data_IF_202612572166
#
_entry.id   IF_202612572166
#
_cell.length_a   1.000
_cell.length_b   1.000
_cell.length_c   1.000
_cell.angle_alpha   90.00
_cell.angle_beta   90.00
_cell.angle_gamma   90.00
#
_symmetry.space_group_name_H-M   'P 1'
#
loop_
_entity.id
_entity.type
_entity.pdbx_description
1 polymer ?
#
# COMPACT_ATOMS: atom_id res chain seq x y z
N UNK A 1 -20.83 -6.92 -12.87
CA UNK A 1 -21.13 -8.14 -12.26
C UNK A 1 -20.91 -7.85 -10.32
N UNK A 2 -21.86 -7.32 -9.72
CA UNK A 2 -21.12 -6.30 -8.28
C UNK A 2 -21.16 -7.68 -7.22
N UNK A 3 -19.66 -7.93 -7.07
CA UNK A 3 -19.79 -8.86 -5.93
C UNK A 3 -20.03 -8.12 -5.00
N UNK A 4 -21.09 -8.87 -4.32
CA UNK A 4 -21.28 -8.19 -2.40
C UNK A 4 -19.83 -7.82 -1.75
N UNK A 5 -19.41 -6.74 -1.79
CA UNK A 5 -18.00 -6.92 -1.18
C UNK A 5 -18.40 -7.35 0.15
N UNK A 6 -17.29 -8.27 0.98
CA UNK A 6 -17.18 -9.34 1.70
C UNK A 6 -17.76 -8.11 3.41
N UNK A 7 -17.18 -6.97 3.01
CA UNK A 7 -17.39 -5.93 4.24
C UNK A 7 -19.08 -5.59 3.83
N UNK A 8 -20.01 -5.44 3.36
CA UNK A 8 -21.35 -5.45 3.51
C UNK A 8 -21.92 -6.48 4.27
N UNK A 9 -21.27 -7.81 4.42
CA UNK A 9 -21.84 -8.45 5.61
C UNK A 9 -21.32 -8.02 6.90
N UNK A 10 -20.16 -7.33 7.59
CA UNK A 10 -19.69 -7.14 8.26
C UNK A 10 -20.24 -5.85 8.98
N UNK A 11 -20.52 -4.84 7.91
CA UNK A 11 -21.33 -3.36 8.43
C UNK A 11 -22.17 -2.89 6.83
N UNK A 12 -22.90 -2.19 7.55
CA UNK A 12 -23.95 -1.01 6.28
C UNK A 12 -22.12 0.18 5.96
N UNK A 13 -21.53 -0.02 5.20
CA UNK A 13 -20.31 0.41 4.85
C UNK A 13 -20.86 2.10 4.40
N UNK A 14 -21.76 2.18 3.84
CA UNK A 14 -22.43 3.93 3.53
C UNK A 14 -22.77 4.46 4.49
N UNK A 15 -23.95 3.85 5.67
CA UNK A 15 -24.64 4.41 6.54
C UNK A 15 -23.35 4.62 7.55
N UNK A 16 -22.78 3.88 8.47
CA UNK A 16 -21.57 3.91 9.43
C UNK A 16 -20.99 4.84 8.89
N UNK A 17 -19.77 4.51 7.58
CA UNK A 17 -19.24 5.75 6.97
C UNK A 17 -19.37 7.21 7.13
N UNK A 18 -21.01 7.38 6.89
CA UNK A 18 -21.47 8.74 7.02
C UNK A 18 -21.59 9.25 8.05
N UNK A 19 -22.35 8.41 9.54
CA UNK A 19 -22.39 8.42 10.72
C UNK A 19 -21.01 8.93 10.97
N UNK A 20 -19.82 8.61 10.74
CA UNK A 20 -18.41 8.01 11.33
C UNK A 20 -18.20 9.85 10.74
N UNK A 21 -18.03 9.77 9.36
CA UNK A 21 -17.98 11.61 9.23
C UNK A 21 -18.55 12.28 9.94
N UNK A 22 -19.55 12.56 9.76
CA UNK A 22 -20.97 13.60 10.37
C UNK A 22 -20.26 13.50 12.07
N UNK A 23 -19.74 12.89 12.56
CA UNK A 23 -19.21 12.58 14.05
C UNK A 23 -17.85 13.50 14.15
N UNK A 24 -16.99 13.90 13.40
CA UNK A 24 -16.18 14.00 13.18
C UNK A 24 -15.61 15.54 14.05
N UNK A 25 -15.07 15.69 14.57
CA UNK A 25 -14.48 17.16 15.41
C UNK A 25 -13.31 17.94 14.74
N UNK A 26 -13.18 18.68 14.51
CA UNK A 26 -12.17 19.78 14.45
C UNK A 26 -10.55 19.06 14.91
N UNK A 27 -10.39 18.51 15.77
CA UNK A 27 -9.77 17.52 16.49
C UNK A 27 -9.48 16.49 16.00
N UNK A 28 -10.47 15.98 15.44
CA UNK A 28 -10.32 14.61 14.82
C UNK A 28 -9.54 14.40 13.52
N UNK A 29 -10.27 16.01 12.67
CA UNK A 29 -9.62 16.01 10.90
C UNK A 29 -8.30 16.52 11.53
N UNK A 30 -8.14 16.84 12.19
CA UNK A 30 -6.35 17.66 12.51
C UNK A 30 -5.54 16.38 12.74
N UNK A 31 -6.06 15.17 13.39
CA UNK A 31 -5.52 14.01 13.69
C UNK A 31 -5.78 12.75 12.43
N UNK A 32 -6.41 13.44 11.65
CA UNK A 32 -6.61 12.48 9.78
C UNK A 32 -5.48 13.10 9.28
N UNK A 33 -5.20 14.73 9.10
CA UNK A 33 -4.35 15.47 8.45
C UNK A 33 -2.58 14.52 9.16
N UNK A 34 -2.70 14.87 10.63
CA UNK A 34 -1.18 14.49 10.70
C UNK A 34 -1.32 12.81 10.20
N UNK A 35 -1.81 11.82 10.49
CA UNK A 35 -1.85 10.53 9.86
C UNK A 35 -1.56 10.26 8.85
N UNK A 36 -1.91 11.25 7.67
CA UNK A 36 -2.00 11.62 6.31
C UNK A 36 -0.36 12.31 5.92
N UNK A 37 0.25 12.96 7.18
CA UNK A 37 1.25 13.55 6.98
C UNK A 37 2.72 12.85 7.04
N UNK A 38 2.47 11.81 8.28
CA UNK A 38 3.22 10.57 8.60
C UNK A 38 3.24 9.49 7.77
N UNK A 39 1.92 9.13 6.87
CA UNK A 39 2.20 8.33 6.17
C UNK A 39 2.74 8.64 4.53
N UNK A 40 2.99 9.75 4.13
CA UNK A 40 3.49 10.09 3.21
C UNK A 40 4.74 10.31 3.55
N UNK A 41 5.16 10.80 4.87
CA UNK A 41 6.83 10.53 5.59
C UNK A 41 7.19 9.10 5.47
N UNK A 42 6.32 8.42 5.44
CA UNK A 42 7.07 6.87 6.06
C UNK A 42 6.80 6.14 4.49
N UNK A 43 6.84 6.61 3.55
CA UNK A 43 7.01 6.19 2.52
C UNK A 43 8.04 7.31 1.30
N UNK A 44 7.93 8.15 1.11
CA UNK A 44 9.12 8.81 0.97
C UNK A 44 10.37 9.14 1.65
N UNK A 45 10.48 9.04 3.06
CA UNK A 45 11.49 8.90 3.42
C UNK A 45 12.34 7.47 3.32
N UNK A 46 11.63 6.82 3.32
CA UNK A 46 12.28 5.15 2.97
C UNK A 46 12.96 5.24 1.62
N UNK A 47 12.27 5.64 0.58
CA UNK A 47 12.43 5.77 -1.16
C UNK A 47 13.72 6.64 -0.85
N UNK A 48 13.73 7.56 -0.50
CA UNK A 48 14.88 8.71 -0.12
C UNK A 48 15.69 8.59 0.27
N UNK A 49 15.84 7.79 1.67
CA UNK A 49 16.71 6.78 2.45
C UNK A 49 17.57 5.59 1.35
N UNK A 50 16.75 4.91 1.27
CA UNK A 50 17.02 3.99 -0.11
C UNK A 50 17.99 4.33 -0.73
N UNK A 51 17.99 5.54 -1.68
CA UNK A 51 18.28 5.99 -2.86
C UNK A 51 19.82 6.42 -2.56
N UNK A 52 20.15 7.18 -1.77
CA UNK A 52 21.67 7.85 -0.90
C UNK A 52 22.12 6.95 -0.23
N UNK A 53 21.94 5.46 -0.37
CA UNK A 53 22.91 4.47 0.11
C UNK A 53 22.89 3.93 1.50
N UNK A 54 21.46 5.06 2.29
CA UNK A 54 21.81 4.30 3.53
C UNK A 54 21.56 2.93 3.89
N UNK A 55 21.07 1.94 3.09
CA UNK A 55 20.41 0.45 3.30
C UNK A 55 21.50 -0.48 2.65
N UNK A 56 22.34 -0.23 1.73
CA UNK A 56 22.97 -1.26 0.53
C UNK A 56 24.02 -0.43 0.26
N UNK A 57 24.79 -1.42 -0.34
CA UNK A 57 26.12 -0.43 -0.95
C UNK A 57 25.92 -0.24 -2.50
N UNK A 58 25.46 -1.46 -3.29
CA UNK A 58 24.96 -1.67 -4.60
C UNK A 58 23.19 -0.96 -4.35
N UNK A 59 22.84 -0.40 -5.25
CA UNK A 59 21.94 -0.33 -5.54
C UNK A 59 20.66 -0.38 -6.45
N UNK A 60 19.62 -1.72 -6.24
CA UNK A 60 18.81 -1.95 -6.93
C UNK A 60 17.90 -0.85 -7.89
N UNK A 61 18.03 -0.94 -9.14
CA UNK A 61 16.84 -0.28 -9.79
C UNK A 61 16.51 -0.93 -11.03
N UNK A 62 14.78 -1.05 -10.85
CA UNK A 62 13.88 -0.37 -10.31
C UNK A 62 13.74 -0.83 -9.13
N UNK A 63 13.47 -0.60 -7.93
CA UNK A 63 13.18 -1.10 -6.40
C UNK A 63 11.98 -0.35 -6.39
N UNK A 64 11.09 -1.62 -6.04
CA UNK A 64 9.59 -1.50 -5.76
C UNK A 64 9.75 -0.98 -4.00
N UNK A 65 8.40 -0.07 -3.66
CA UNK A 65 8.65 0.38 -2.41
C UNK A 65 8.28 -1.38 -1.57
N UNK A 66 8.21 -2.46 -1.51
CA UNK A 66 8.34 -3.53 -0.51
C UNK A 66 9.42 -3.59 -0.67
N UNK A 67 10.47 -3.42 -1.86
CA UNK A 67 12.12 -3.79 -1.91
C UNK A 67 12.48 -2.80 -1.06
N UNK A 68 12.37 -1.84 -0.82
CA UNK A 68 13.00 -0.33 -0.46
C UNK A 68 12.46 -0.65 1.04
N UNK A 69 11.60 -0.69 1.72
CA UNK A 69 11.11 -1.39 3.17
C UNK A 69 10.79 -2.63 3.88
N UNK A 70 12.38 -3.40 3.14
CA UNK A 70 12.18 -4.85 3.70
C UNK A 70 13.47 -4.35 4.51
N UNK A 71 14.21 -3.51 4.52
CA UNK A 71 15.36 -3.93 4.73
C UNK A 71 16.14 -2.13 5.39
N UNK A 72 17.36 -2.36 6.21
CA UNK A 72 18.25 -1.50 6.40
C UNK A 72 17.19 -0.02 7.46
N UNK A 73 18.15 0.87 7.52
CA UNK A 73 17.08 2.67 8.11
C UNK A 73 16.36 2.66 7.21
N UNK A 74 15.82 2.80 6.05
CA UNK A 74 14.72 2.74 5.29
C UNK A 74 13.42 2.30 5.96
N UNK A 75 13.75 0.64 6.53
CA UNK A 75 13.17 -0.29 6.51
C UNK A 75 12.37 0.45 7.96
N UNK A 76 13.03 0.77 9.01
CA UNK A 76 12.73 1.34 10.47
C UNK A 76 12.23 2.64 10.46
N UNK A 77 13.03 3.81 9.53
CA UNK A 77 12.00 4.67 9.49
C UNK A 77 10.33 4.56 9.22
N UNK A 78 9.95 3.69 7.97
CA UNK A 78 9.02 3.49 7.22
C UNK A 78 8.10 3.02 7.93
N UNK A 79 8.99 2.22 9.26
CA UNK A 79 7.47 1.28 9.94
C UNK A 79 7.36 2.38 11.52
N UNK A 80 8.53 3.26 11.70
CA UNK A 80 8.25 4.51 12.66
C UNK A 80 6.87 5.16 12.08
N UNK A 81 7.37 6.07 11.18
CA UNK A 81 6.44 7.18 10.76
C UNK A 81 4.87 6.54 9.67
N UNK A 82 5.16 5.14 9.71
CA UNK A 82 3.98 4.04 9.81
C UNK A 82 3.19 4.06 10.82
N UNK A 83 3.62 3.50 11.81
CA UNK A 83 2.95 3.42 13.33
C UNK A 83 2.42 4.90 13.60
N UNK A 84 3.41 5.92 13.62
CA UNK A 84 2.61 7.30 13.71
C UNK A 84 1.74 7.96 12.85
N UNK A 85 1.39 7.48 12.12
CA UNK A 85 0.21 7.43 11.13
C UNK A 85 -0.86 6.88 11.97
N UNK A 86 -0.59 5.40 12.33
CA UNK A 86 -2.00 4.67 12.93
C UNK A 86 -2.04 5.28 13.54
N UNK A 87 -1.15 5.53 14.71
CA UNK A 87 -1.37 6.17 16.25
C UNK A 87 -2.42 7.02 15.97
N UNK A 88 -1.97 8.05 15.10
CA UNK A 88 -3.11 9.41 14.79
C UNK A 88 -4.51 8.73 14.39
N UNK A 89 -4.50 7.94 13.36
CA UNK A 89 -5.84 7.64 12.85
C UNK A 89 -6.66 7.00 13.81
N UNK A 90 -6.43 5.80 14.62
CA UNK A 90 -6.74 5.00 15.40
C UNK A 90 -7.68 5.74 16.67
N UNK A 91 -6.82 7.40 17.09
CA UNK A 91 -7.34 7.86 18.05
C UNK A 91 -8.51 8.32 17.35
N UNK A 92 -8.63 8.30 16.48
CA UNK A 92 -9.87 9.39 15.40
C UNK A 92 -11.21 7.89 15.67
N UNK A 93 -10.74 6.78 15.10
CA UNK A 93 -11.49 5.60 15.22
C UNK A 93 -12.17 5.25 16.55
N UNK A 94 -11.42 5.05 17.33
CA UNK A 94 -11.19 4.89 18.56
C UNK A 94 -11.93 5.56 19.73
N UNK A 95 -12.25 6.76 19.12
CA UNK A 95 -13.35 7.80 19.39
C UNK A 95 -14.36 7.30 19.24
N UNK A 96 -15.02 6.16 18.89
CA UNK A 96 -16.49 6.14 18.44
C UNK A 96 -16.79 4.58 18.63
N UNK A 97 -18.05 4.49 19.37
CA UNK A 97 -18.23 2.87 19.64
C UNK A 97 -18.91 2.55 18.65
N UNK A 98 -19.01 2.79 17.24
CA UNK A 98 -19.46 1.85 16.40
C UNK A 98 -18.79 0.10 16.07
N UNK A 99 -19.40 -0.94 16.09
CA UNK A 99 -18.56 -2.23 16.27
C UNK A 99 -18.16 -2.75 15.30
N UNK A 100 -19.30 -2.10 13.89
CA UNK A 100 -18.19 -2.86 12.44
C UNK A 100 -17.07 -1.73 11.95
N UNK A 101 -16.55 -0.58 12.25
CA UNK A 101 -16.01 0.28 11.78
C UNK A 101 -14.62 -0.27 12.48
N UNK A 102 -15.25 -0.56 14.46
CA UNK A 102 -13.44 -1.22 15.33
C UNK A 102 -13.53 -2.81 14.42
N UNK A 103 -14.27 -3.61 14.09
CA UNK A 103 -13.61 -5.05 13.89
C UNK A 103 -12.81 -4.60 12.29
N UNK A 104 -13.44 -3.78 11.44
CA UNK A 104 -12.60 -3.77 10.36
C UNK A 104 -11.05 -2.90 10.37
N UNK A 105 -11.17 -1.87 11.50
CA UNK A 105 -9.84 -1.60 12.00
C UNK A 105 -8.82 -2.49 12.58
N UNK A 106 -9.07 -3.69 13.22
CA UNK A 106 -8.96 -4.74 13.82
C UNK A 106 -8.38 -5.46 12.47
N UNK A 107 -8.94 -5.31 11.83
CA UNK A 107 -8.73 -6.53 10.25
C UNK A 107 -8.12 -5.82 9.65
N UNK A 108 -7.39 -4.57 9.22
CA UNK A 108 -6.70 -3.47 9.04
C UNK A 108 -5.68 -3.57 8.93
N UNK A 109 -5.16 -3.26 11.00
CA UNK A 109 -3.87 -3.35 10.76
C UNK A 109 -3.45 -4.65 11.45
N UNK A 110 -4.24 -5.62 11.69
CA UNK A 110 -3.62 -7.27 10.97
C UNK A 110 -3.02 -7.50 9.60
N UNK A 111 -3.82 -7.05 9.26
CA UNK A 111 -3.80 -7.14 7.67
C UNK A 111 -2.22 -6.74 7.16
N UNK A 112 -1.76 -5.70 7.77
CA UNK A 112 -0.99 -4.58 7.55
C UNK A 112 0.23 -4.93 8.59
N UNK A 113 0.04 -5.09 10.02
CA UNK A 113 1.22 -6.40 10.67
C UNK A 113 1.54 -6.94 9.85
N UNK A 114 0.84 -8.12 9.47
CA UNK A 114 1.33 -9.12 8.44
C UNK A 114 2.03 -9.12 7.41
N UNK A 115 1.36 -8.31 6.42
CA UNK A 115 2.05 -7.77 5.43
C UNK A 115 3.68 -7.08 5.73
N UNK A 116 3.94 -6.39 6.67
CA UNK A 116 5.00 -6.18 6.82
C UNK A 116 6.26 -6.81 7.71
N UNK A 117 5.76 -7.97 8.79
CA UNK A 117 6.22 -9.04 9.17
C UNK A 117 6.97 -10.51 8.15
N UNK A 118 5.72 -9.92 7.11
CA UNK A 118 6.42 -11.28 6.29
C UNK A 118 7.54 -10.50 4.56
N UNK A 119 7.18 -9.51 4.95
CA UNK A 119 7.67 -8.60 4.09
C UNK A 119 9.49 -8.75 4.06
N UNK A 120 10.31 -9.55 4.03
CA UNK A 120 11.70 -10.06 4.15
C UNK A 120 12.60 -9.92 3.58
N UNK A 121 13.55 -9.56 3.11
CA UNK A 121 14.77 -10.41 2.16
C UNK A 121 15.33 -11.61 2.32
N UNK A 122 15.55 -12.51 1.24
CA UNK A 122 16.04 -13.75 0.64
C UNK A 122 14.75 -14.81 2.12
N UNK A 123 13.31 -14.39 1.61
CA UNK A 123 12.61 -15.10 2.30
C UNK A 123 12.42 -16.61 1.62
N UNK A 124 11.85 -17.57 1.90
CA UNK A 124 11.53 -18.42 0.84
C UNK A 124 10.00 -18.44 0.64
N UNK A 125 9.71 -19.19 -0.71
CA UNK A 125 8.41 -18.86 -1.49
C UNK A 125 6.90 -18.58 -0.72
N UNK A 126 7.20 -19.64 0.46
CA UNK A 126 5.93 -19.46 0.92
C UNK A 126 5.65 -18.20 1.42
N UNK A 127 6.64 -17.44 2.44
CA UNK A 127 6.49 -16.31 2.69
C UNK A 127 5.84 -14.99 1.66
N UNK A 128 6.90 -15.59 0.47
CA UNK A 128 6.00 -14.39 -0.60
C UNK A 128 4.74 -14.76 -0.65
N UNK A 129 4.23 -16.24 -0.66
CA UNK A 129 2.79 -16.13 -0.73
C UNK A 129 1.93 -15.30 0.52
N UNK A 130 1.82 -15.75 1.62
CA UNK A 130 1.68 -15.05 2.78
C UNK A 130 1.78 -13.55 2.30
N UNK A 131 2.58 -13.13 2.18
CA UNK A 131 2.86 -11.68 1.53
C UNK A 131 1.94 -10.98 0.67
N UNK A 132 1.89 -11.66 -0.36
CA UNK A 132 0.99 -11.18 -1.41
C UNK A 132 -0.36 -11.55 -1.05
N UNK A 133 -0.71 -12.38 -0.36
CA UNK A 133 -2.65 -12.52 0.11
C UNK A 133 -2.12 -11.72 1.46
N UNK A 134 -1.91 -11.21 2.19
CA UNK A 134 -1.78 -10.30 3.30
C UNK A 134 -2.10 -8.98 2.48
N UNK A 135 -0.88 -8.27 1.70
CA UNK A 135 -1.03 -7.12 1.12
C UNK A 135 -2.10 -7.01 0.18
N UNK A 136 -2.75 -8.32 -0.48
CA UNK A 136 -3.70 -7.68 -1.61
C UNK A 136 -5.20 -7.94 -0.60
N UNK A 137 -5.30 -8.27 0.70
CA UNK A 137 -6.07 -8.05 1.65
C UNK A 137 -6.44 -6.96 2.41
N UNK A 138 -5.23 -6.03 2.89
CA UNK A 138 -4.66 -4.66 3.24
C UNK A 138 -5.41 -3.92 1.91
N UNK A 139 -4.56 -4.27 0.73
CA UNK A 139 -5.45 -3.37 -0.42
C UNK A 139 -7.10 -3.12 -0.28
N UNK A 140 -7.56 -4.54 -0.37
CA UNK A 140 -9.13 -4.02 -0.21
C UNK A 140 -10.07 -3.85 0.80
N UNK A 141 -8.77 -3.78 1.90
CA UNK A 141 -9.37 -2.91 3.13
C UNK A 141 -9.08 -1.64 2.99
N UNK A 142 -8.25 -0.66 1.88
CA UNK A 142 -8.24 0.82 1.42
C UNK A 142 -9.22 0.90 0.55
N UNK A 143 -9.85 -0.13 -0.19
CA UNK A 143 -10.97 -0.04 -0.73
C UNK A 143 -12.05 0.59 -0.32
N UNK A 144 -12.47 -0.52 1.02
CA UNK A 144 -13.65 0.22 2.19
C UNK A 144 -13.40 1.15 2.68
N UNK A 145 -12.22 1.43 3.08
CA UNK A 145 -11.81 2.86 3.94
C UNK A 145 -12.01 4.21 2.80
N UNK A 146 -12.03 3.89 2.02
CA UNK A 146 -12.34 5.17 0.99
C UNK A 146 -13.94 5.14 0.66
N UNK A 147 -14.49 4.53 1.00
CA UNK A 147 -16.13 4.74 0.94
C UNK A 147 -16.25 4.91 2.35
N UNK A 148 -15.77 4.52 3.41
CA UNK A 148 -16.10 5.00 4.92
C UNK A 148 -15.63 6.59 5.02
N UNK A 149 -14.92 6.91 4.27
CA UNK A 149 -14.32 8.12 4.37
C UNK A 149 -15.08 8.99 3.34
N UNK A 150 -15.97 8.83 2.41
CA UNK A 150 -16.23 9.33 0.98
C UNK A 150 -14.97 10.14 0.26
N UNK A 151 -14.20 9.34 0.04
CA UNK A 151 -12.47 9.79 -0.83
C UNK A 151 -13.35 10.35 -2.35
N UNK A 152 -12.89 11.68 -2.22
CA UNK A 152 -12.97 12.21 -3.45
C UNK A 152 -12.52 10.74 -5.23
N UNK A 153 -13.56 11.10 -5.91
CA UNK A 153 -13.42 10.45 -7.49
C UNK A 153 -12.01 10.08 -8.12
N UNK A 154 -10.99 11.52 -7.93
CA UNK A 154 -10.16 11.59 -8.69
C UNK A 154 -9.07 10.54 -7.95
N UNK A 155 -8.82 10.53 -6.50
CA UNK A 155 -7.71 9.88 -5.43
C UNK A 155 -8.28 8.41 -6.10
N UNK A 156 -9.87 7.81 -5.83
CA UNK A 156 -10.03 6.79 -5.98
C UNK A 156 -9.69 5.97 -7.54
N UNK A 157 -10.03 7.24 -8.73
CA UNK A 157 -9.55 6.59 -9.61
C UNK A 157 -7.92 6.54 -10.16
N UNK A 158 -7.06 7.51 -9.33
CA UNK A 158 -5.64 7.09 -9.27
C UNK A 158 -5.71 5.70 -8.52
N UNK A 159 -5.87 5.68 -7.60
CA UNK A 159 -5.76 4.31 -7.03
C UNK A 159 -5.86 3.33 -7.67
N UNK A 160 -7.11 3.27 -8.07
CA UNK A 160 -7.77 1.76 -9.14
C UNK A 160 -7.10 1.59 -10.53
N UNK A 161 -6.47 2.37 -11.03
CA UNK A 161 -5.86 2.74 -12.01
C UNK A 161 -4.41 2.03 -11.82
N UNK A 162 -3.50 2.78 -11.03
CA UNK A 162 -2.70 2.42 -10.19
C UNK A 162 -2.56 0.60 -9.67
N UNK A 163 -3.57 0.31 -9.49
CA UNK A 163 -3.84 -1.24 -9.00
C UNK A 163 -3.91 -2.05 -10.01
N UNK A 164 -4.78 -1.82 -10.74
CA UNK A 164 -4.55 -2.39 -12.08
C UNK A 164 -2.99 -2.59 -12.83
N UNK A 165 -2.17 -1.15 -13.23
CA UNK A 165 -1.07 -1.42 -14.03
C UNK A 165 -0.06 -2.11 -12.99
N UNK A 166 -0.05 -1.94 -11.62
CA UNK A 166 1.07 -2.61 -11.14
C UNK A 166 0.48 -4.13 -11.01
N UNK A 167 -1.08 -4.60 -11.23
CA UNK A 167 -0.97 -5.95 -11.21
C UNK A 167 -0.93 -6.82 -12.73
N UNK A 168 -1.08 -5.79 -13.54
CA UNK A 168 -0.73 -6.12 -15.34
C UNK A 168 1.39 -6.45 -15.25
N UNK A 169 1.45 -5.34 -14.23
CA UNK A 169 3.27 -5.24 -14.61
C UNK A 169 3.78 -6.71 -13.74
N UNK A 170 3.76 -6.71 -12.86
CA UNK A 170 3.45 -8.34 -12.40
C UNK A 170 3.39 -9.21 -12.95
N UNK A 171 2.10 -9.26 -13.58
CA UNK A 171 1.70 -10.25 -14.68
C UNK A 171 3.17 -10.49 -15.69
N UNK A 172 3.27 -9.54 -16.58
CA UNK A 172 4.42 -9.19 -17.73
C UNK A 172 5.56 -9.71 -17.13
N UNK A 173 5.87 -9.38 -15.99
CA UNK A 173 7.08 -9.44 -15.23
C UNK A 173 7.51 -11.08 -14.91
N UNK A 174 6.39 -11.43 -14.48
CA UNK A 174 6.44 -12.75 -14.47
C UNK A 174 6.61 -13.81 -15.73
N UNK A 175 5.77 -13.45 -16.88
CA UNK A 175 5.61 -13.89 -18.47
C UNK A 175 6.91 -13.98 -18.46
N UNK A 176 7.47 -12.92 -18.50
CA UNK A 176 8.83 -12.43 -19.35
C UNK A 176 9.82 -13.70 -18.75
N UNK A 177 9.88 -13.54 -17.41
CA UNK A 177 11.10 -14.80 -16.74
C UNK A 177 10.17 -15.78 -16.99
N UNK A 178 9.16 -16.65 -17.14
CA UNK A 178 8.74 -18.05 -17.52
C UNK A 178 9.10 -18.12 -19.41
N UNK A 179 9.37 -17.34 -19.87
CA UNK A 179 9.57 -17.16 -21.13
C UNK A 179 11.09 -17.91 -21.31
N UNK A 180 12.07 -16.74 -20.46
CA UNK A 180 13.02 -16.77 -21.02
C UNK A 180 14.25 -18.16 -19.72
N UNK A 181 12.87 -18.58 -18.88
CA UNK A 181 13.76 -19.49 -18.38
C UNK A 181 14.45 -19.73 -17.19
N UNK A 182 14.10 -18.44 -16.46
CA UNK A 182 14.73 -18.12 -15.29
C UNK A 182 14.23 -18.22 -14.47
N UNK A 183 14.38 -17.73 -12.99
CA UNK A 183 13.53 -17.91 -12.03
C UNK A 183 12.65 -17.08 -12.17
N UNK A 184 11.50 -17.43 -11.36
CA UNK A 184 9.90 -15.96 -11.57
C UNK A 184 9.75 -15.37 -10.25
N UNK A 185 10.60 -15.39 -9.03
CA UNK A 185 11.04 -14.99 -8.01
C UNK A 185 11.49 -13.57 -8.07
N UNK A 186 10.62 -12.72 -6.90
CA UNK A 186 11.45 -11.12 -6.62
C UNK A 186 12.60 -11.05 -6.44
N UNK A 187 14.04 -10.75 -6.77
CA UNK A 187 15.48 -10.13 -6.72
C UNK A 187 14.98 -9.84 -5.16
N UNK A 188 16.08 -10.98 -4.20
CA UNK A 188 15.99 -10.14 -3.11
C UNK A 188 16.99 -9.41 -2.94
N UNK A 189 18.18 -8.70 -3.77
CA UNK A 189 19.55 -8.03 -3.39
C UNK A 189 19.93 -7.36 -5.21
N UNK A 190 20.42 -6.17 -4.62
CA UNK A 190 20.71 -5.75 -6.51
C UNK A 190 21.93 -6.60 -6.97
N UNK A 191 22.55 -7.61 -6.36
CA UNK A 191 23.45 -8.22 -7.06
C UNK A 191 22.44 -9.92 -7.38
N UNK A 192 21.43 -10.18 -7.03
CA UNK A 192 20.47 -11.26 -7.41
C UNK A 192 20.11 -10.51 -8.59
N UNK A 193 19.24 -9.36 -8.88
CA UNK A 193 18.91 -8.52 -9.59
C UNK A 193 20.03 -8.70 -10.99
N UNK A 194 21.13 -8.19 -10.69
CA UNK A 194 22.14 -8.13 -11.85
C UNK A 194 22.50 -9.12 -12.34
N UNK A 195 22.39 -10.44 -11.70
CA UNK A 195 23.07 -11.81 -11.84
C UNK A 195 21.32 -11.91 -12.92
N UNK A 196 20.60 -11.95 -13.06
CA UNK A 196 19.45 -12.39 -13.15
C UNK A 196 19.42 -11.37 -14.63
N UNK A 197 19.49 -10.40 -15.17
CA UNK A 197 19.98 -9.65 -16.05
C UNK A 197 20.75 -10.02 -17.10
N UNK A 198 21.84 -10.17 -16.44
CA UNK A 198 23.08 -11.41 -17.07
C UNK A 198 22.56 -12.78 -18.22
N UNK A 199 21.57 -13.08 -17.23
CA UNK A 199 21.03 -14.04 -18.26
C UNK A 199 20.58 -14.50 -19.00
N UNK A 200 19.63 -13.32 -19.68
CA UNK A 200 18.38 -12.57 -20.02
C UNK A 200 18.96 -12.00 -21.55
N UNK A 201 18.12 -12.38 -22.76
CA UNK A 201 18.80 -11.65 -24.36
C UNK A 201 18.55 -10.26 -23.56
N UNK A 202 18.96 -8.96 -24.68
CA UNK A 202 18.93 -7.72 -24.89
C UNK A 202 17.24 -7.71 -24.65
N UNK A 203 16.63 -8.12 -25.52
CA UNK A 203 14.86 -7.86 -26.02
C UNK A 203 14.49 -8.01 -24.39
N UNK A 204 14.55 -9.55 -23.70
CA UNK A 204 14.00 -10.02 -22.34
C UNK A 204 14.17 -9.07 -21.25
N UNK A 205 15.85 -8.23 -20.98
CA UNK A 205 16.55 -7.15 -19.96
C UNK A 205 15.57 -6.35 -20.44
N UNK A 206 15.41 -5.76 -21.06
CA UNK A 206 14.31 -4.07 -21.73
C UNK A 206 12.75 -4.50 -20.89
N UNK A 207 12.39 -5.31 -21.70
CA UNK A 207 11.43 -5.44 -21.20
C UNK A 207 11.11 -5.87 -19.70
N UNK A 208 11.76 -6.66 -19.28
CA UNK A 208 11.78 -6.92 -17.96
C UNK A 208 11.93 -5.72 -16.93
N UNK A 209 13.07 -4.65 -17.26
CA UNK A 209 13.24 -3.65 -16.48
C UNK A 209 12.20 -2.55 -16.47
N UNK A 210 11.54 -2.49 -17.62
CA UNK A 210 10.05 -1.83 -18.01
C UNK A 210 8.68 -1.94 -17.21
N UNK A 211 8.88 -3.54 -16.82
CA UNK A 211 7.89 -4.38 -16.12
C UNK A 211 8.27 -3.75 -14.56
N UNK A 212 9.78 -4.26 -14.53
CA UNK A 212 9.64 -3.20 -12.86
C UNK A 212 9.63 -2.30 -12.44
N UNK A 213 9.88 -1.14 -13.24
CA UNK A 213 9.61 0.08 -13.46
C UNK A 213 8.48 0.67 -13.08
N UNK A 214 7.38 0.28 -14.47
CA UNK A 214 6.21 0.16 -14.19
C UNK A 214 5.37 -0.30 -12.46
N UNK A 215 6.20 -1.59 -12.52
CA UNK A 215 5.03 -2.22 -10.97
C UNK A 215 5.80 -1.24 -9.72
N UNK A 216 7.30 -0.91 -9.67
CA UNK A 216 7.71 0.28 -8.62
C UNK A 216 7.07 1.76 -8.89
N UNK A 217 6.60 2.50 -9.92
CA UNK A 217 6.13 3.52 -10.16
C UNK A 217 4.50 3.35 -9.76
N UNK A 218 3.62 2.48 -10.20
CA UNK A 218 2.18 2.19 -9.79
C UNK A 218 2.18 1.41 -8.11
N UNK A 219 3.46 0.60 -8.11
CA UNK A 219 3.18 0.34 -6.21
C UNK A 219 3.00 1.50 -5.64
N UNK A 220 3.69 2.70 -6.09
CA UNK A 220 3.66 4.07 -4.86
C UNK A 220 3.07 4.49 -4.93
N UNK A 221 2.41 4.77 -6.39
CA UNK A 221 0.84 5.24 -6.85
C UNK A 221 -0.31 5.11 -6.05
N UNK A 222 -0.30 3.68 -5.75
CA UNK A 222 -1.09 2.80 -5.16
C UNK A 222 -1.63 3.70 -3.67
N UNK A 223 -0.45 3.75 -3.32
CA UNK A 223 -0.35 4.37 -1.50
C UNK A 223 -0.50 5.76 -1.59
N UNK A 224 0.34 6.18 -2.43
CA UNK A 224 0.14 7.99 -2.70
C UNK A 224 -1.23 8.50 -2.83
N UNK A 225 -1.56 8.10 -4.22
CA UNK A 225 -3.54 8.47 -4.11
C UNK A 225 -4.52 8.21 -3.30
N UNK A 226 -4.40 7.08 -2.15
CA UNK A 226 -5.20 6.56 -1.20
C UNK A 226 -4.82 7.97 -0.17
N UNK A 227 -3.47 8.14 0.27
CA UNK A 227 -2.92 8.62 1.48
C UNK A 227 -3.10 10.35 1.32
N UNK A 228 -3.12 10.42 -0.09
CA UNK A 228 -3.61 12.22 -0.54
C UNK A 228 -4.86 12.10 -0.07
N UNK A 229 -5.86 11.60 -0.61
CA UNK A 229 -6.93 11.38 -0.60
C UNK A 229 -7.46 10.97 0.89
N UNK A 230 -6.81 10.57 1.76
CA UNK A 230 -7.96 10.81 2.97
C UNK A 230 -8.27 11.14 4.24
N UNK A 231 -8.14 12.92 3.43
CA UNK A 231 -8.93 13.56 4.21
C UNK A 231 -10.16 14.52 3.03
N UNK A 232 -9.84 14.45 2.05
CA UNK A 232 -10.31 14.70 0.90
C UNK A 232 -12.11 14.55 0.56
N UNK A 233 -12.69 13.30 1.33
CA UNK A 233 -14.25 13.37 1.97
C UNK A 233 -14.77 14.06 3.16
N UNK A 234 -13.74 14.75 3.91
CA UNK A 234 -14.03 15.42 5.37
C UNK A 234 -15.16 16.78 5.26
N UNK A 235 -15.38 16.98 4.00
CA UNK A 235 -16.27 18.00 4.25
C UNK A 235 -17.64 17.80 4.75
N UNK A 236 -17.46 19.17 6.01
CA UNK A 236 -18.61 18.79 7.05
C UNK A 236 -20.07 19.45 6.11
N UNK A 237 -20.18 19.96 5.09
CA UNK A 237 -21.26 19.89 4.94
C UNK A 237 -22.03 19.01 4.77
N UNK A 238 -21.96 17.85 4.33
CA UNK A 238 -22.86 16.89 3.66
C UNK A 238 -23.57 16.08 5.13
N UNK A 239 -23.16 16.56 5.99
CA UNK A 239 -23.96 16.15 7.70
C UNK A 239 -25.87 17.32 7.30
N UNK A 240 -25.78 18.01 6.81
CA UNK A 240 -27.16 19.47 6.83
C UNK A 240 -28.13 19.18 5.82
N UNK A 241 -27.67 18.21 5.01
CA UNK A 241 -29.20 17.93 3.93
C UNK A 241 -29.83 16.47 4.44
N UNK A 242 -30.33 16.64 5.06
CA UNK A 242 -31.68 15.67 4.98
C UNK A 242 -33.07 16.67 5.94
#
# INVERSE_FOLDING_TARGET
MAIPPLCSMLFNVAEEGRQFRCSLHSHDISNLHMAKVSFLCSQYSAILLYYVGASEKTLKFPASLSYVTSRGLPRHLCLGFWLAGWFCFLRVLSARREAGLGIFTVLMLFTAGVTAWFNRPHQPVWHDRIHMAAASLYVLCHIVLMDVLAMSSMYRAGFYASMVIAAASLHWSRRIKTEAGVPVKHSSSAEEFRDLFAQLSSRHSAQLWCAELFFMLFENLIFTSFVLGLTSGLDTRDCASE
#
